data_IF_862070810975
#
_entry.id   IF_862070810975
#
_cell.length_a   1.000
_cell.length_b   1.000
_cell.length_c   1.000
_cell.angle_alpha   90.00
_cell.angle_beta   90.00
_cell.angle_gamma   90.00
#
_symmetry.space_group_name_H-M   'P 1'
#
loop_
_entity.id
_entity.type
_entity.pdbx_description
1 polymer ?
#
# COMPACT_ATOMS: atom_id res chain seq x y z
N UNK A 1 -20.41 -16.25 -8.87
CA UNK A 1 -21.04 -14.90 -8.83
C UNK A 1 -20.32 -13.77 -8.46
N UNK A 2 -20.14 -12.93 -8.92
CA UNK A 2 -19.03 -11.87 -8.87
C UNK A 2 -19.65 -10.93 -7.80
N UNK A 3 -18.88 -10.47 -7.18
CA UNK A 3 -19.21 -9.45 -5.59
C UNK A 3 -19.81 -7.65 -7.05
N UNK A 4 -20.43 -7.24 -6.40
CA UNK A 4 -20.81 -5.67 -6.43
C UNK A 4 -19.50 -4.74 -6.29
N UNK A 5 -19.34 -3.78 -6.86
CA UNK A 5 -17.87 -3.25 -7.20
C UNK A 5 -17.81 -2.74 -5.44
N UNK A 6 -18.74 -2.34 -5.05
CA UNK A 6 -18.21 -1.82 -3.80
C UNK A 6 -18.32 -2.69 -2.83
N UNK A 7 -18.49 -3.95 -2.43
CA UNK A 7 -18.66 -5.21 -2.16
C UNK A 7 -17.06 -5.93 -2.07
N UNK A 8 -16.49 -5.74 -3.61
CA UNK A 8 -15.12 -6.07 -3.90
C UNK A 8 -14.20 -5.14 -3.27
N UNK A 9 -14.53 -3.67 -3.63
CA UNK A 9 -13.61 -2.58 -3.00
C UNK A 9 -13.40 -2.64 -1.51
N UNK A 10 -14.86 -2.94 -0.81
CA UNK A 10 -14.63 -3.25 0.58
C UNK A 10 -14.02 -4.21 0.89
N UNK A 11 -14.04 -5.69 0.55
CA UNK A 11 -13.01 -6.81 0.76
C UNK A 11 -11.57 -6.35 0.41
N UNK A 12 -11.16 -5.76 -0.30
CA UNK A 12 -9.72 -5.67 -0.63
C UNK A 12 -9.40 -4.51 0.81
N UNK A 13 -9.81 -3.40 0.90
CA UNK A 13 -9.97 -2.45 1.80
C UNK A 13 -9.94 -3.54 3.45
N UNK A 14 -10.48 -4.40 3.54
CA UNK A 14 -10.56 -4.62 4.30
C UNK A 14 -9.06 -5.79 4.45
N UNK A 15 -8.66 -6.33 3.87
CA UNK A 15 -7.14 -6.85 3.54
C UNK A 15 -6.06 -5.82 4.04
N UNK A 16 -5.87 -4.77 3.14
CA UNK A 16 -5.50 -4.01 3.99
C UNK A 16 -5.16 -3.05 4.78
N UNK A 17 -6.49 -3.09 5.37
CA UNK A 17 -6.32 -2.80 7.04
C UNK A 17 -5.68 -4.05 8.21
N UNK A 18 -5.78 -5.39 7.35
CA UNK A 18 -5.08 -6.64 8.19
C UNK A 18 -3.55 -6.47 7.84
N UNK A 19 -3.45 -6.07 6.75
CA UNK A 19 -2.15 -6.22 6.93
C UNK A 19 -1.29 -4.89 7.32
N UNK A 20 -2.07 -4.07 7.66
CA UNK A 20 -1.51 -2.56 8.59
C UNK A 20 -1.59 -2.92 9.95
N UNK A 21 -2.12 -4.24 10.07
CA UNK A 21 -2.44 -4.15 11.97
C UNK A 21 -1.08 -5.15 11.73
N UNK A 22 -0.67 -5.70 10.81
CA UNK A 22 0.40 -6.64 10.85
C UNK A 22 1.79 -5.88 10.29
N UNK A 23 1.77 -4.86 9.62
CA UNK A 23 2.96 -4.24 9.54
C UNK A 23 3.38 -3.30 10.27
N UNK A 24 2.28 -2.65 11.07
CA UNK A 24 2.76 -2.12 12.96
C UNK A 24 3.22 -3.04 13.70
N UNK A 25 2.65 -4.21 13.54
CA UNK A 25 3.36 -5.40 14.77
C UNK A 25 4.60 -5.60 14.33
N UNK A 26 5.23 -5.75 12.80
CA UNK A 26 6.33 -5.93 12.75
C UNK A 26 7.50 -4.95 12.51
N UNK A 27 7.07 -4.07 13.08
CA UNK A 27 7.95 -2.76 12.90
C UNK A 27 8.43 -2.74 13.86
N UNK A 28 7.33 -2.89 15.28
CA UNK A 28 7.56 -2.83 16.50
C UNK A 28 8.52 -3.86 17.06
N UNK A 29 8.53 -5.55 16.37
CA UNK A 29 9.44 -6.56 16.37
C UNK A 29 10.68 -6.63 16.18
N UNK A 30 10.54 -5.07 15.05
CA UNK A 30 12.42 -5.15 14.61
C UNK A 30 12.82 -5.96 13.29
N UNK A 31 11.05 -6.02 12.67
CA UNK A 31 11.38 -6.90 11.23
C UNK A 31 10.93 -5.83 10.42
N UNK A 32 12.17 -5.15 10.31
CA UNK A 32 11.81 -3.67 9.65
C UNK A 32 11.98 -3.56 8.29
N UNK A 33 12.52 -4.38 7.22
CA UNK A 33 12.25 -5.21 5.72
C UNK A 33 11.32 -5.51 5.79
N UNK A 34 10.69 -6.09 6.40
CA UNK A 34 8.72 -6.92 6.57
C UNK A 34 7.98 -5.73 6.56
N UNK A 35 8.18 -5.09 7.68
CA UNK A 35 7.23 -3.98 7.56
C UNK A 35 7.09 -3.15 6.38
N UNK A 36 8.49 -2.43 6.23
CA UNK A 36 8.40 -1.45 4.76
C UNK A 36 7.86 -2.36 3.41
N UNK A 37 7.76 -3.75 3.15
CA UNK A 37 7.67 -4.63 2.37
C UNK A 37 5.64 -4.39 2.38
N UNK A 38 5.18 -4.61 3.82
CA UNK A 38 3.80 -5.07 4.02
C UNK A 38 3.37 -3.44 3.81
N UNK A 39 3.91 -2.56 4.32
CA UNK A 39 3.35 -1.15 4.10
C UNK A 39 3.11 -0.89 2.33
N UNK A 40 3.93 -1.12 1.47
CA UNK A 40 3.85 -0.78 0.00
C UNK A 40 2.61 -1.83 -0.48
N UNK A 41 2.50 -3.03 0.46
CA UNK A 41 1.74 -3.61 0.35
C UNK A 41 -0.06 -3.46 0.59
N UNK A 42 -0.38 -3.50 1.58
CA UNK A 42 -1.22 -2.37 2.05
C UNK A 42 -1.69 -1.12 1.21
N UNK A 43 -0.65 -0.25 1.03
CA UNK A 43 -1.02 1.24 -0.07
C UNK A 43 -1.41 0.48 -1.52
N UNK A 44 -1.14 -0.77 -1.54
CA UNK A 44 -1.06 -1.24 -3.14
C UNK A 44 -2.73 -1.48 -2.92
N UNK A 45 -3.47 -2.43 -2.13
CA UNK A 45 -4.45 -2.72 -1.97
C UNK A 45 -5.36 -1.90 -1.73
N UNK A 46 -5.13 -0.68 -0.60
CA UNK A 46 -6.44 0.04 -0.34
C UNK A 46 -6.43 1.24 -1.88
N UNK A 47 -5.60 0.85 -2.93
CA UNK A 47 -5.74 2.13 -3.90
C UNK A 47 -6.62 0.89 -5.27
N UNK A 48 -6.34 -0.34 -4.97
CA UNK A 48 -7.06 -1.16 -5.63
C UNK A 48 -8.63 -1.21 -5.44
N UNK A 49 -8.58 -1.49 -4.12
CA UNK A 49 -10.16 -1.12 -3.47
C UNK A 49 -10.71 -0.43 -3.40
N UNK A 50 -10.31 0.82 -4.34
CA UNK A 50 -11.12 2.28 -4.19
C UNK A 50 -11.64 1.98 -5.90
N UNK A 51 -10.21 1.48 -6.63
CA UNK A 51 -10.70 1.24 -7.97
C UNK A 51 -11.71 0.13 -8.21
N UNK A 52 -11.59 -1.08 -7.74
CA UNK A 52 -12.50 -1.92 -7.86
C UNK A 52 -13.79 -1.16 -7.14
N UNK A 53 -14.00 -0.62 -6.54
CA UNK A 53 -15.44 0.02 -6.11
C UNK A 53 -16.14 1.02 -6.61
N UNK A 54 -14.87 1.97 -8.12
CA UNK A 54 -15.51 2.30 -9.13
C UNK A 54 -16.29 1.56 -10.19
N UNK A 55 -15.94 0.24 -9.85
CA UNK A 55 -16.22 -1.09 -11.21
C UNK A 55 -15.55 -1.41 -12.02
N UNK A 56 -14.08 -0.93 -11.91
CA UNK A 56 -12.88 -1.31 -12.50
C UNK A 56 -12.78 -2.63 -12.21
N UNK A 57 -12.58 -3.46 -13.17
CA UNK A 57 -13.04 -5.57 -13.29
C UNK A 57 -11.56 -5.57 -13.32
N UNK A 58 -9.99 -5.36 -13.47
CA UNK A 58 -9.17 -5.64 -13.09
C UNK A 58 -8.06 -4.56 -13.07
N UNK A 59 -7.59 -5.06 -11.64
CA UNK A 59 -6.32 -3.45 -11.73
C UNK A 59 -5.31 -4.66 -11.55
N UNK A 60 -3.93 -4.02 -12.39
CA UNK A 60 -3.02 -4.63 -12.79
C UNK A 60 -2.05 -3.69 -11.74
N UNK A 61 -0.57 -4.36 -11.85
CA UNK A 61 0.54 -3.71 -11.26
C UNK A 61 0.58 -3.45 -9.58
N UNK A 62 1.85 -2.87 -9.14
CA UNK A 62 2.00 -3.06 -8.22
C UNK A 62 2.43 -1.40 -7.32
N UNK A 63 2.73 -0.61 -8.53
CA UNK A 63 3.24 0.83 -8.64
C UNK A 63 2.06 1.74 -7.93
N UNK A 64 2.28 1.84 -5.99
CA UNK A 64 1.11 3.46 -5.93
C UNK A 64 1.21 4.54 -6.51
N UNK A 65 2.25 4.55 -7.45
CA UNK A 65 1.65 6.01 -8.01
C UNK A 65 1.10 5.57 -9.47
N UNK A 66 1.57 4.58 -10.04
CA UNK A 66 0.29 4.02 -11.52
C UNK A 66 -0.97 4.60 -10.89
N UNK A 67 -1.08 3.25 -9.60
CA UNK A 67 -2.82 3.33 -9.05
C UNK A 67 -3.33 4.59 -8.86
N UNK A 68 -2.66 5.51 -7.77
CA UNK A 68 -2.98 6.86 -7.85
C UNK A 68 -3.32 7.72 -9.19
N UNK A 69 -2.46 7.33 -10.24
CA UNK A 69 -2.56 8.13 -11.46
C UNK A 69 -3.97 7.29 -12.23
N UNK A 70 -4.45 5.99 -11.99
CA UNK A 70 -5.55 5.81 -12.45
C UNK A 70 -7.07 6.00 -11.32
N UNK A 71 -6.89 6.07 -10.09
CA UNK A 71 -7.53 6.57 -9.32
C UNK A 71 -7.80 8.22 -9.41
N UNK A 72 -7.00 8.78 -9.54
CA UNK A 72 -7.14 10.22 -9.87
C UNK A 72 -8.35 10.29 -11.15
N UNK A 73 -8.71 9.07 -12.17
CA UNK A 73 -9.43 9.38 -12.89
C UNK A 73 -10.61 9.59 -12.79
N UNK A 74 -10.95 9.03 -10.90
CA UNK A 74 -12.48 9.24 -10.27
C UNK A 74 -12.67 10.10 -9.53
N UNK A 75 -11.40 10.45 -8.66
CA UNK A 75 -10.96 11.30 -7.45
C UNK A 75 -9.83 11.69 -8.12
N UNK A 76 -9.64 13.32 -8.40
CA UNK A 76 -8.52 13.96 -8.67
C UNK A 76 -7.70 14.59 -8.04
N UNK A 77 -7.94 14.16 -6.36
CA UNK A 77 -7.01 14.42 -5.14
C UNK A 77 -6.01 13.94 -5.03
N UNK A 78 -6.00 12.22 -5.38
CA UNK A 78 -5.39 11.44 -6.23
C UNK A 78 -3.99 11.77 -6.36
N UNK A 79 -3.66 12.80 -7.16
CA UNK A 79 -2.27 13.30 -7.81
C UNK A 79 -1.43 14.04 -6.71
N UNK A 80 -2.55 14.74 -5.57
CA UNK A 80 -1.63 15.18 -4.62
C UNK A 80 -1.09 14.45 -3.66
N UNK A 81 -1.55 13.29 -3.46
CA UNK A 81 -1.27 12.21 -2.68
C UNK A 81 -0.29 11.06 -3.04
N UNK A 82 -0.04 11.03 -4.78
CA UNK A 82 0.94 10.38 -5.60
C UNK A 82 2.28 10.77 -4.52
N UNK A 83 2.38 12.24 -4.49
CA UNK A 83 4.00 12.91 -4.29
C UNK A 83 4.37 12.34 -2.93
N UNK A 84 3.42 11.82 -1.95
CA UNK A 84 3.80 11.20 -0.54
C UNK A 84 4.10 9.91 -0.78
N UNK A 85 3.20 8.85 -1.31
CA UNK A 85 2.62 7.78 -1.16
C UNK A 85 3.34 7.24 -2.06
N UNK A 86 4.30 6.95 -3.24
CA UNK A 86 4.86 7.00 -4.33
C UNK A 86 6.86 6.39 -3.26
N UNK A 87 7.03 6.11 -2.94
CA UNK A 87 7.92 6.56 -2.08
C UNK A 87 7.67 4.78 -1.69
N UNK A 88 6.76 4.29 -1.29
CA UNK A 88 6.22 3.21 -0.91
C UNK A 88 7.22 2.12 -2.01
N UNK A 89 6.79 2.50 -3.39
CA UNK A 89 7.36 1.95 -4.72
C UNK A 89 9.03 1.20 -4.19
N UNK A 90 9.59 2.12 -4.01
CA UNK A 90 11.04 1.58 -3.36
C UNK A 90 10.73 0.56 -2.14
N UNK A 91 9.52 -0.01 -2.11
CA UNK A 91 10.05 -1.38 -0.85
C UNK A 91 9.43 -2.49 -1.62
N UNK A 92 8.81 -2.21 -2.57
CA UNK A 92 8.34 -3.68 -3.36
C UNK A 92 9.51 -4.35 -3.31
N UNK A 93 10.43 -4.28 -4.30
CA UNK A 93 11.65 -5.16 -4.25
C UNK A 93 12.61 -5.49 -3.02
N UNK A 94 12.81 -4.26 -3.10
CA UNK A 94 14.80 -4.48 -2.38
C UNK A 94 14.37 -4.77 -1.13
N UNK A 95 12.99 -4.76 -0.45
CA UNK A 95 12.66 -5.43 0.88
C UNK A 95 12.76 -6.67 0.91
N UNK A 96 13.22 -7.46 -0.39
CA UNK A 96 12.62 -9.04 0.02
C UNK A 96 14.23 -9.58 -1.28
N UNK A 97 14.69 -8.89 -1.93
CA UNK A 97 16.05 -9.76 -2.64
C UNK A 97 17.14 -9.19 -2.41
N UNK A 98 18.33 -9.97 -1.76
CA UNK A 98 19.45 -9.46 -1.45
C UNK A 98 19.94 -8.91 -2.78
N UNK A 99 19.87 -9.56 -3.91
CA UNK A 99 20.56 -9.08 -5.12
C UNK A 99 19.69 -7.30 -5.31
N UNK A 100 19.09 -7.21 -4.97
CA UNK A 100 18.95 -5.23 -4.98
C UNK A 100 19.37 -4.30 -4.62
N UNK A 101 20.56 -5.21 -3.69
CA UNK A 101 21.62 -4.23 -2.71
C UNK A 101 22.82 -4.26 -3.23
N UNK A 102 23.86 -3.32 -3.22
CA UNK A 102 24.99 -3.46 -3.37
C UNK A 102 25.57 -4.47 -2.40
N UNK A 103 25.35 -4.75 -1.45
CA UNK A 103 26.17 -5.96 -0.70
C UNK A 103 24.85 -6.21 1.02
N UNK A 104 25.00 -7.28 1.60
CA UNK A 104 23.99 -7.70 2.48
C UNK A 104 22.87 -8.45 2.24
N UNK A 105 21.75 -8.10 3.20
CA UNK A 105 20.21 -9.11 2.96
C UNK A 105 19.45 -7.55 3.51
N UNK A 106 18.65 -7.39 3.05
CA UNK A 106 17.07 -6.83 2.97
C UNK A 106 16.93 -6.51 4.71
N UNK A 107 17.03 -7.11 5.52
CA UNK A 107 16.50 -7.58 6.89
C UNK A 107 18.00 -7.10 7.90
N UNK A 108 19.28 -6.37 7.35
CA UNK A 108 20.41 -5.74 7.85
C UNK A 108 20.37 -3.94 7.74
N UNK A 109 19.64 -3.56 6.58
CA UNK A 109 19.73 -2.42 5.98
C UNK A 109 18.26 -1.07 5.84
N UNK A 110 17.28 -1.91 6.60
CA UNK A 110 16.23 -1.29 6.81
C UNK A 110 16.22 -1.18 8.45
N UNK A 111 15.73 0.06 8.52
CA UNK A 111 16.21 0.90 9.83
C UNK A 111 14.47 1.09 10.92
N UNK A 112 14.49 1.26 11.79
CA UNK A 112 13.20 1.55 12.49
C UNK A 112 12.25 2.73 11.95
N UNK A 113 13.03 3.37 11.68
CA UNK A 113 12.70 4.88 11.35
C UNK A 113 11.83 4.24 10.10
N UNK A 114 12.77 3.98 9.22
CA UNK A 114 12.14 3.63 7.31
C UNK A 114 10.70 2.75 7.72
N UNK A 115 10.75 1.99 8.63
CA UNK A 115 9.98 1.17 8.48
C UNK A 115 8.92 2.06 9.82
N UNK A 116 8.79 2.96 10.21
CA UNK A 116 7.77 3.68 11.51
C UNK A 116 7.00 4.79 9.90
N UNK A 117 8.06 5.27 9.09
CA UNK A 117 7.63 6.35 7.95
C UNK A 117 7.12 5.49 7.41
N UNK A 118 7.36 4.62 6.72
CA UNK A 118 6.22 3.41 5.26
C UNK A 118 4.92 2.83 6.02
N UNK A 119 4.90 3.07 7.46
CA UNK A 119 3.32 2.32 8.15
C UNK A 119 2.89 2.92 8.05
N UNK A 120 3.05 4.59 8.76
CA UNK A 120 2.69 5.73 8.84
C UNK A 120 1.58 6.06 7.12
N UNK A 121 2.64 6.21 6.15
CA UNK A 121 2.14 6.51 5.16
C UNK A 121 1.24 5.51 4.70
N UNK A 122 1.35 4.11 4.60
CA UNK A 122 0.46 3.09 4.18
C UNK A 122 -0.83 3.23 5.37
N UNK A 123 -1.10 3.78 6.60
CA UNK A 123 -2.54 4.41 7.20
C UNK A 123 -2.87 5.65 6.98
N UNK A 124 -2.56 6.15 6.35
CA UNK A 124 -2.86 7.59 5.48
C UNK A 124 -3.44 6.71 4.29
N UNK A 125 -2.89 6.14 3.24
CA UNK A 125 -3.53 5.35 2.11
C UNK A 125 -4.98 4.81 2.74
N UNK A 126 -4.99 3.51 3.75
CA UNK A 126 -5.94 3.39 4.33
C UNK A 126 -6.98 3.87 4.88
N UNK A 127 -6.86 5.31 4.86
CA UNK A 127 -7.94 5.89 6.06
C UNK A 127 -8.08 7.27 4.67
N UNK A 128 -7.34 7.68 4.04
CA UNK A 128 -8.33 8.54 2.98
C UNK A 128 -9.29 7.43 2.10
N UNK A 129 -8.75 6.18 1.76
CA UNK A 129 -9.54 5.22 0.85
C UNK A 129 -10.92 4.78 1.65
N UNK A 130 -10.91 4.29 2.85
CA UNK A 130 -12.11 4.05 3.61
C UNK A 130 -12.81 5.51 4.20
N UNK A 131 -12.53 6.59 3.72
CA UNK A 131 -13.42 8.03 3.73
C UNK A 131 -13.90 8.02 2.96
N UNK A 132 -13.37 7.42 1.19
CA UNK A 132 -14.16 7.78 0.17
C UNK A 132 -15.22 6.92 -0.04
N UNK A 133 -14.89 5.49 0.36
CA UNK A 133 -16.18 4.03 0.16
C UNK A 133 -17.21 4.49 1.50
N UNK A 134 -16.41 5.18 1.94
CA UNK A 134 -18.33 5.75 3.29
C UNK A 134 -19.25 6.72 2.89
N UNK A 135 -18.75 6.97 1.70
CA UNK A 135 -19.38 8.14 0.91
C UNK A 135 -20.46 7.43 -0.30
#
# INVERSE_FOLDING_TARGET
MRNPPLEEGRRWLRQAAEDLRWARHLAEQGAYHLACFLAQQVAEKALKAFLYAQGEEIVLGHSVERLCAAAANFFPGFQEYARSWSILDGYYVPTRYPNSLPDGIPADVYTRRAAEEAVALAAEVVERVAGLLRQ
#
